data_IF_671684356500
#
_entry.id   IF_671684356500
#
_cell.length_a   1.000
_cell.length_b   1.000
_cell.length_c   1.000
_cell.angle_alpha   90.00
_cell.angle_beta   90.00
_cell.angle_gamma   90.00
#
_symmetry.space_group_name_H-M   'P 1'
#
loop_
_entity.id
_entity.type
_entity.pdbx_description
1 polymer ?
#
# COMPACT_ATOMS: atom_id res chain seq x y z
N UNK A 1 12.14 -13.54 6.50
CA UNK A 1 11.29 -12.64 5.53
C UNK A 1 10.81 -10.99 6.19
N UNK A 2 10.76 -10.65 7.26
CA UNK A 2 10.72 -9.24 7.86
C UNK A 2 11.46 -8.17 7.24
N UNK A 3 13.07 -8.75 6.97
CA UNK A 3 13.96 -7.76 6.31
C UNK A 3 13.82 -7.67 4.77
N UNK A 4 13.73 -8.67 4.28
CA UNK A 4 12.95 -8.94 2.67
C UNK A 4 11.93 -7.55 2.45
N UNK A 5 11.28 -7.59 3.27
CA UNK A 5 9.79 -6.85 3.22
C UNK A 5 10.11 -5.54 3.25
N UNK A 6 10.69 -5.12 4.54
CA UNK A 6 11.34 -3.73 4.37
C UNK A 6 12.02 -3.29 3.72
N UNK A 7 12.97 -3.97 3.38
CA UNK A 7 14.19 -3.77 2.16
C UNK A 7 13.43 -2.95 0.80
N UNK A 8 12.15 -4.01 0.67
CA UNK A 8 11.42 -3.78 -0.70
C UNK A 8 10.83 -2.54 -0.39
N UNK A 9 10.04 -2.62 0.85
CA UNK A 9 9.38 -1.08 1.17
C UNK A 9 9.97 0.09 1.01
N UNK A 10 10.92 0.11 1.47
CA UNK A 10 11.95 1.55 1.46
C UNK A 10 12.42 1.73 -0.03
N UNK A 11 12.72 0.15 -1.11
CA UNK A 11 12.94 0.86 -2.22
C UNK A 11 11.61 1.07 -3.39
N UNK A 12 10.29 0.59 -2.62
CA UNK A 12 9.06 0.70 -3.50
C UNK A 12 8.63 2.30 -3.02
N UNK A 13 9.06 2.93 -2.13
CA UNK A 13 8.55 4.14 -1.34
C UNK A 13 8.59 5.38 -2.22
N UNK A 14 9.92 5.69 -2.84
CA UNK A 14 10.16 6.45 -3.97
C UNK A 14 9.16 6.16 -5.03
N UNK A 15 8.81 4.71 -5.94
CA UNK A 15 7.73 4.70 -6.84
C UNK A 15 6.53 4.95 -6.71
N UNK A 16 6.22 4.51 -5.34
CA UNK A 16 4.35 4.88 -4.39
C UNK A 16 4.66 6.35 -4.69
N UNK A 17 5.26 7.41 -4.12
CA UNK A 17 5.07 8.55 -4.14
C UNK A 17 4.52 8.92 -5.62
N UNK A 18 5.27 8.76 -6.58
CA UNK A 18 5.48 9.13 -7.77
C UNK A 18 3.65 8.88 -8.44
N UNK A 19 3.47 7.33 -8.35
CA UNK A 19 2.20 7.04 -8.30
C UNK A 19 1.08 7.99 -7.48
N UNK A 20 1.21 8.01 -6.61
CA UNK A 20 0.52 8.80 -5.66
C UNK A 20 0.02 10.16 -6.43
N UNK A 21 1.43 11.20 -6.67
CA UNK A 21 1.42 12.74 -7.14
C UNK A 21 0.89 12.57 -8.88
N UNK A 22 0.97 11.28 -9.30
CA UNK A 22 0.55 11.48 -11.19
C UNK A 22 -0.93 10.79 -11.23
N UNK A 23 -1.44 9.75 -10.82
CA UNK A 23 -2.78 9.22 -10.41
C UNK A 23 -3.98 9.71 -9.51
N UNK A 24 -5.01 10.14 -10.43
CA UNK A 24 -6.11 10.40 -9.54
C UNK A 24 -7.13 9.24 -9.11
N UNK A 25 -7.24 9.00 -7.64
CA UNK A 25 -7.84 8.36 -7.13
C UNK A 25 -9.16 8.92 -6.53
N UNK A 26 -9.57 9.89 -6.59
CA UNK A 26 -10.90 10.54 -6.29
C UNK A 26 -12.40 9.91 -6.76
N UNK A 27 -12.37 9.32 -7.85
CA UNK A 27 -13.66 8.46 -8.00
C UNK A 27 -13.52 7.21 -7.89
N UNK A 28 -12.40 6.43 -6.95
CA UNK A 28 -12.88 4.96 -6.34
C UNK A 28 -12.91 5.14 -5.05
N UNK A 29 -13.61 3.83 -4.24
CA UNK A 29 -14.59 3.98 -3.53
C UNK A 29 -13.37 2.76 -2.45
N UNK A 30 -13.27 1.46 -3.65
CA UNK A 30 -12.43 0.45 -2.84
C UNK A 30 -10.73 0.40 -3.71
N UNK A 31 -9.84 0.00 -3.16
CA UNK A 31 -8.53 -0.54 -3.09
C UNK A 31 -8.07 -1.98 -2.69
N UNK A 32 -7.97 -2.62 -3.37
CA UNK A 32 -7.23 -4.42 -3.19
C UNK A 32 -5.89 -3.84 -3.52
N UNK A 33 -4.99 -4.24 -2.36
CA UNK A 33 -3.40 -3.81 -2.89
C UNK A 33 -2.86 -5.35 -2.49
N UNK A 34 -2.20 -6.35 -3.72
CA UNK A 34 -2.46 -7.45 -4.14
C UNK A 34 -0.31 -7.53 -4.11
N UNK A 35 0.05 -7.86 -3.09
CA UNK A 35 1.44 -8.20 -2.80
C UNK A 35 2.20 -7.11 -2.50
N UNK A 36 1.13 -6.30 -1.37
CA UNK A 36 1.52 -5.56 -0.68
C UNK A 36 2.84 -4.79 0.29
N UNK A 37 3.69 -6.04 0.62
CA UNK A 37 4.65 -6.16 1.45
C UNK A 37 3.94 -5.51 3.03
N UNK A 38 4.16 -4.40 3.22
CA UNK A 38 4.08 -3.67 4.36
C UNK A 38 2.76 -2.41 4.54
N UNK A 39 2.23 -2.87 2.93
CA UNK A 39 0.94 -1.49 2.90
C UNK A 39 1.00 -0.02 2.89
N UNK A 40 1.95 0.32 2.61
CA UNK A 40 2.86 1.70 2.44
C UNK A 40 1.97 2.16 1.31
N UNK A 41 2.15 1.48 0.16
CA UNK A 41 0.80 2.27 -0.90
C UNK A 41 -0.69 2.48 -0.49
N UNK A 42 -1.36 1.38 -0.04
CA UNK A 42 -2.35 1.50 0.53
C UNK A 42 -2.68 2.40 1.99
N UNK A 43 -1.42 2.60 2.53
CA UNK A 43 -1.48 3.85 3.71
C UNK A 43 -1.64 5.06 2.91
N UNK A 44 -0.97 5.66 2.10
CA UNK A 44 -0.77 6.53 1.62
C UNK A 44 -1.95 7.39 0.83
N UNK A 45 -2.28 6.12 -0.18
CA UNK A 45 -3.95 6.31 -0.93
C UNK A 45 -4.61 6.82 0.24
N UNK A 46 -5.33 6.33 1.31
CA UNK A 46 -6.15 5.98 1.79
C UNK A 46 -5.87 7.22 3.19
N UNK A 47 -4.55 8.02 3.22
CA UNK A 47 -4.60 8.98 4.17
C UNK A 47 -5.04 10.27 2.73
N UNK A 48 -4.31 10.19 1.93
CA UNK A 48 -4.53 11.56 0.76
C UNK A 48 -6.50 11.33 0.49
N UNK A 49 -6.84 10.16 0.30
CA UNK A 49 -8.01 10.25 -0.18
C UNK A 49 -9.02 8.75 0.83
N UNK A 50 -9.36 9.74 2.06
CA UNK A 50 -10.28 8.77 3.57
C UNK A 50 -11.38 8.09 2.83
N UNK A 51 -12.14 8.29 1.66
CA UNK A 51 -13.74 7.60 1.48
C UNK A 51 -12.86 6.49 0.82
N UNK A 52 -11.62 6.40 0.64
CA UNK A 52 -11.13 4.39 -0.29
C UNK A 52 -11.51 3.81 0.76
N UNK A 53 -11.81 2.32 1.11
CA UNK A 53 -11.68 1.69 1.63
C UNK A 53 -10.59 0.76 1.03
N UNK A 54 -9.11 0.34 2.13
CA UNK A 54 -8.22 -0.65 1.19
C UNK A 54 -8.18 -1.85 1.80
N UNK A 55 -8.15 -2.81 0.73
CA UNK A 55 -7.49 -4.37 1.66
C UNK A 55 -6.72 -4.61 1.14
N UNK A 56 -5.93 -4.99 1.94
CA UNK A 56 -4.53 -5.44 1.24
C UNK A 56 -4.71 -7.25 1.53
N UNK A 57 -3.71 -7.76 0.32
CA UNK A 57 -4.19 -9.38 -0.26
C UNK A 57 -2.27 -9.66 -0.35
N UNK A 58 -2.00 -9.92 1.23
CA UNK A 58 -0.65 -11.13 0.97
C UNK A 58 -0.37 -12.41 1.07
N UNK A 59 0.84 -13.17 1.06
CA UNK A 59 1.17 -14.11 2.14
C UNK A 59 0.60 -13.71 3.03
N UNK A 60 -0.06 -14.79 3.84
CA UNK A 60 -0.24 -15.09 5.36
C UNK A 60 0.85 -14.78 6.49
N UNK A 61 1.91 -14.81 5.86
CA UNK A 61 2.79 -14.10 7.10
C UNK A 61 3.54 -13.32 6.72
N UNK A 62 2.67 -12.47 5.95
CA UNK A 62 3.20 -10.71 5.62
C UNK A 62 2.17 -9.76 5.63
N UNK A 63 0.95 -10.71 5.46
CA UNK A 63 -0.27 -9.49 5.83
C UNK A 63 -1.20 -8.95 6.45
N UNK A 64 -0.21 -9.16 7.86
CA UNK A 64 -0.32 -9.34 9.50
C UNK A 64 0.77 -8.08 9.33
N UNK A 65 1.34 -7.64 8.82
CA UNK A 65 2.11 -6.06 8.54
C UNK A 65 1.25 -4.95 8.20
N UNK A 66 0.25 -5.23 7.15
CA UNK A 66 -0.09 -4.44 6.61
C UNK A 66 -1.24 -3.78 7.48
N UNK A 67 -1.74 -4.26 8.38
CA UNK A 67 -2.35 -3.52 9.58
C UNK A 67 -1.54 -2.70 10.54
N UNK A 68 -0.58 -2.77 10.61
CA UNK A 68 0.74 -2.44 11.66
C UNK A 68 0.90 -0.78 10.82
#
# INVERSE_FOLDING_TARGET
>A
MIYFAQTMSSFTCCTINELCDHVDFSSYSTLLDIGDSLGELSRKIVKRYPHINALSLDLPKVTCYALS
#
